data_IF_747348930058
#
_entry.id   IF_747348930058
#
_cell.length_a   1.000
_cell.length_b   1.000
_cell.length_c   1.000
_cell.angle_alpha   90.00
_cell.angle_beta   90.00
_cell.angle_gamma   90.00
#
_symmetry.space_group_name_H-M   'P 1'
#
loop_
_entity.id
_entity.type
_entity.pdbx_description
1 polymer ?
#
# COMPACT_ATOMS: atom_id res chain seq x y z
N UNK A 1 1.63 -11.15 -15.39
CA UNK A 1 2.07 -9.46 -15.01
C UNK A 1 3.26 -9.98 -13.93
N UNK A 2 4.67 -10.02 -14.24
CA UNK A 2 5.72 -10.00 -13.49
C UNK A 2 6.00 -9.23 -12.27
N UNK A 3 5.78 -9.30 -11.20
CA UNK A 3 6.21 -8.85 -10.65
C UNK A 3 8.03 -8.81 -10.66
N UNK A 4 9.03 -7.66 -10.87
CA UNK A 4 9.91 -7.48 -11.59
C UNK A 4 10.26 -7.16 -9.57
N UNK A 5 10.92 -7.62 -8.88
CA UNK A 5 11.37 -7.52 -7.76
C UNK A 5 12.77 -6.90 -8.31
N UNK A 6 12.51 -5.57 -8.50
CA UNK A 6 14.25 -5.13 -8.60
C UNK A 6 15.12 -5.39 -6.62
N UNK A 7 15.89 -5.78 -6.91
CA UNK A 7 16.42 -6.03 -5.05
C UNK A 7 17.16 -4.66 -5.03
N UNK A 8 16.77 -3.73 -5.33
CA UNK A 8 17.33 -2.11 -5.10
C UNK A 8 16.18 -1.82 -4.32
N UNK A 9 14.71 -2.30 -4.57
CA UNK A 9 13.33 -1.27 -4.49
C UNK A 9 12.82 -2.04 -3.58
N UNK A 10 13.05 -1.92 -2.25
CA UNK A 10 12.19 -1.64 -1.06
C UNK A 10 10.64 -1.86 -1.03
N UNK A 11 10.00 -3.06 -1.13
CA UNK A 11 8.31 -3.27 -0.78
C UNK A 11 7.69 -3.61 -0.32
N UNK A 12 6.51 -3.46 -0.01
CA UNK A 12 5.87 -3.88 0.68
C UNK A 12 4.52 -4.07 0.48
N UNK A 13 3.42 -5.42 0.62
CA UNK A 13 2.09 -5.70 0.81
C UNK A 13 1.32 -5.17 1.78
N UNK A 14 0.48 -4.09 1.58
CA UNK A 14 -0.17 -3.86 2.96
C UNK A 14 -1.92 -4.13 2.77
N UNK A 15 -2.15 -5.11 3.39
CA UNK A 15 -3.46 -5.54 3.66
C UNK A 15 -4.19 -4.95 4.68
N UNK A 16 -5.12 -4.12 4.48
CA UNK A 16 -6.29 -3.29 5.88
C UNK A 16 -7.35 -3.98 5.81
N UNK A 17 -8.44 -4.44 6.35
CA UNK A 17 -9.20 -5.18 6.89
C UNK A 17 -10.55 -3.54 6.91
N UNK A 18 -10.99 -3.51 5.47
CA UNK A 18 -11.68 -1.76 5.05
C UNK A 18 -12.82 -2.48 5.93
N UNK A 19 -13.62 -2.82 6.71
CA UNK A 19 -14.89 -3.12 7.06
C UNK A 19 -15.10 -2.11 8.34
N UNK A 20 -13.76 -1.37 8.46
CA UNK A 20 -13.92 -0.17 9.96
C UNK A 20 -13.28 1.29 9.07
N UNK A 21 -13.84 2.17 9.18
CA UNK A 21 -13.12 3.46 8.79
C UNK A 21 -12.07 3.70 9.61
N UNK A 22 -11.66 3.49 10.79
CA UNK A 22 -10.58 3.11 11.20
C UNK A 22 -9.47 2.70 10.99
N UNK A 23 -9.69 1.52 10.32
CA UNK A 23 -8.86 0.82 9.66
C UNK A 23 -7.94 1.06 8.37
N UNK A 24 -8.69 1.80 7.86
CA UNK A 24 -8.42 3.03 6.38
C UNK A 24 -7.50 3.98 7.19
N UNK A 25 -7.67 4.94 7.79
CA UNK A 25 -7.25 5.82 8.70
C UNK A 25 -5.52 5.23 8.83
N UNK A 26 -5.35 4.27 9.28
CA UNK A 26 -4.38 4.29 9.79
C UNK A 26 -3.33 3.42 9.09
N UNK A 27 -4.34 2.63 8.18
CA UNK A 27 -3.17 2.06 6.90
C UNK A 27 -2.72 3.37 5.88
N UNK A 28 -3.48 4.32 5.75
CA UNK A 28 -3.00 5.42 5.30
C UNK A 28 -2.16 6.02 5.56
N UNK A 29 -2.12 6.04 7.25
CA UNK A 29 -0.83 6.75 7.98
C UNK A 29 0.45 6.19 7.88
N UNK A 30 0.46 4.42 7.91
CA UNK A 30 1.80 3.95 7.65
C UNK A 30 1.91 3.93 6.42
N UNK A 31 1.05 3.67 5.43
CA UNK A 31 1.54 4.06 3.55
C UNK A 31 2.67 4.89 3.57
N UNK A 32 2.01 6.37 3.85
CA UNK A 32 2.59 7.42 3.80
C UNK A 32 3.97 7.76 4.64
N UNK A 33 4.11 7.05 5.99
CA UNK A 33 5.50 6.81 6.76
C UNK A 33 6.25 6.04 5.76
N UNK A 34 5.94 4.62 5.32
CA UNK A 34 6.37 3.68 4.10
C UNK A 34 7.08 4.72 2.68
N UNK A 35 6.25 5.21 2.35
CA UNK A 35 6.59 5.87 1.43
C UNK A 35 7.71 6.84 1.63
N UNK A 36 7.79 7.77 2.35
CA UNK A 36 8.70 8.87 2.81
C UNK A 36 9.86 8.10 3.09
N UNK A 37 10.00 7.02 3.31
CA UNK A 37 11.36 5.92 3.56
C UNK A 37 11.27 5.35 2.59
N UNK A 38 11.24 5.69 1.44
CA UNK A 38 11.43 5.08 -0.25
C UNK A 38 11.16 3.43 -0.41
N UNK A 39 10.52 3.13 0.58
CA UNK A 39 9.21 2.00 0.29
C UNK A 39 8.30 1.70 -0.41
N UNK A 40 8.06 0.85 -1.37
CA UNK A 40 6.92 1.18 -2.25
C UNK A 40 6.18 0.48 -1.90
N UNK A 41 4.83 1.07 -1.76
CA UNK A 41 3.69 0.81 -1.20
C UNK A 41 1.94 -0.26 -1.91
N UNK A 42 2.40 -1.62 -1.69
CA UNK A 42 1.43 -2.20 -3.09
C UNK A 42 0.30 -2.93 -2.04
N UNK A 43 -0.95 -2.45 -2.96
CA UNK A 43 -2.23 -2.47 -1.97
C UNK A 43 -3.10 -3.75 -3.40
N UNK A 44 -3.88 -4.75 -2.64
CA UNK A 44 -5.10 -5.23 -3.84
C UNK A 44 -5.96 -4.34 -4.17
N UNK A 45 -5.99 -5.19 -5.57
CA UNK A 45 -7.18 -4.23 -6.43
C UNK A 45 -8.73 -4.32 -5.60
N UNK A 46 -8.86 -5.35 -4.89
CA UNK A 46 -10.06 -4.95 -4.14
C UNK A 46 -10.25 -3.62 -3.16
N UNK A 47 -8.79 -3.42 -2.58
CA UNK A 47 -8.71 -3.05 -1.15
C UNK A 47 -8.09 -1.03 -1.92
N UNK A 48 -8.05 -1.34 -2.98
CA UNK A 48 -7.31 0.11 -3.96
C UNK A 48 -7.93 1.40 -3.60
N UNK A 49 -9.43 1.23 -4.40
CA UNK A 49 -11.00 1.87 -3.65
C UNK A 49 -11.08 2.60 -2.58
N UNK A 50 -11.01 1.37 -1.50
CA UNK A 50 -11.07 1.71 -0.36
C UNK A 50 -10.14 2.56 0.61
N UNK A 51 -8.92 1.98 0.02
CA UNK A 51 -7.68 2.66 0.50
C UNK A 51 -7.52 3.87 0.05
N UNK A 52 -7.51 4.19 -1.06
CA UNK A 52 -7.42 5.70 -1.86
C UNK A 52 -5.78 6.42 -1.29
N UNK A 53 -4.87 5.51 -0.80
CA UNK A 53 -3.33 5.96 -1.02
C UNK A 53 -3.05 5.96 -2.22
N UNK A 54 -2.58 7.40 -2.69
CA UNK A 54 -2.02 8.26 -3.46
C UNK A 54 -0.45 7.05 -3.53
N UNK A 55 -0.07 6.88 -4.91
CA UNK A 55 1.19 6.59 -4.87
C UNK A 55 1.43 5.33 -4.69
N UNK A 56 0.60 4.53 -3.99
CA UNK A 56 0.24 2.95 -4.11
C UNK A 56 0.00 2.32 -5.49
N UNK A 57 0.89 1.40 -5.17
CA UNK A 57 0.90 0.32 -7.03
C UNK A 57 -0.53 -0.83 -6.44
N UNK A 58 -1.36 -0.66 -7.61
CA UNK A 58 -2.34 -1.80 -7.31
C UNK A 58 -1.66 -3.28 -8.14
N UNK A 59 -1.95 -4.27 -7.51
CA UNK A 59 -1.72 -5.71 -7.61
C UNK A 59 -2.59 -6.70 -7.84
#
# INVERSE_FOLDING_TARGET
MSATTDPARRSVLLIAHTGRAQAVEVARAVAGRLMAGSVTVRVLVEEAADLGIDGAEVV
#
